data_IF_196942930882
#
_entry.id   IF_196942930882
#
_cell.length_a   1.000
_cell.length_b   1.000
_cell.length_c   1.000
_cell.angle_alpha   90.00
_cell.angle_beta   90.00
_cell.angle_gamma   90.00
#
_symmetry.space_group_name_H-M   'P 1'
#
loop_
_entity.id
_entity.type
_entity.pdbx_description
1 polymer ?
#
# COMPACT_ATOMS: atom_id res chain seq x y z
N UNK A 1 13.02 -12.22 1.57
CA UNK A 1 12.07 -11.44 1.69
C UNK A 1 11.18 -11.15 0.33
N UNK A 2 10.00 -11.44 1.23
CA UNK A 2 8.94 -11.18 -0.32
C UNK A 2 8.56 -10.08 -0.85
N UNK A 3 9.21 -9.67 -2.15
CA UNK A 3 8.84 -8.60 -2.58
C UNK A 3 7.29 -8.63 -3.85
N UNK A 4 6.09 -7.76 -3.53
CA UNK A 4 5.26 -8.07 -4.52
C UNK A 4 5.92 -6.62 -5.56
N UNK A 5 5.50 -7.33 -6.79
CA UNK A 5 5.92 -6.49 -7.92
C UNK A 5 4.69 -6.35 -8.34
N UNK A 6 4.57 -4.36 -8.27
CA UNK A 6 3.20 -4.16 -7.98
C UNK A 6 2.40 -4.67 -10.01
N UNK A 7 3.60 -4.63 -10.64
CA UNK A 7 3.22 -4.89 -12.38
C UNK A 7 2.19 -6.34 -12.25
N UNK A 8 2.81 -6.81 -11.45
CA UNK A 8 2.86 -8.24 -11.86
C UNK A 8 1.06 -8.93 -11.22
N UNK A 9 0.53 -8.90 -11.24
CA UNK A 9 -0.76 -9.21 -10.86
C UNK A 9 -0.49 -9.52 -9.41
N UNK A 10 0.01 -8.87 -8.71
CA UNK A 10 0.35 -8.56 -7.23
C UNK A 10 -1.59 -8.66 -6.80
N UNK A 11 -2.41 -8.08 -6.89
CA UNK A 11 -3.56 -8.32 -6.66
C UNK A 11 -3.98 -9.54 -6.71
N UNK A 12 -3.89 -10.46 -7.50
CA UNK A 12 -4.93 -10.92 -7.98
C UNK A 12 -4.88 -12.26 -6.62
N UNK A 13 -3.43 -12.94 -6.12
CA UNK A 13 -3.59 -13.93 -4.91
C UNK A 13 -4.52 -13.11 -4.29
N UNK A 14 -4.47 -11.51 -4.01
CA UNK A 14 -5.50 -11.08 -2.71
C UNK A 14 -6.60 -11.02 -2.63
N UNK A 15 -7.23 -10.74 -3.74
CA UNK A 15 -8.46 -11.44 -4.07
C UNK A 15 -9.09 -12.77 -4.65
N UNK A 16 -8.13 -13.36 -4.84
CA UNK A 16 -8.61 -14.94 -4.68
C UNK A 16 -8.52 -15.57 -3.19
N UNK A 17 -8.17 -14.75 -2.10
CA UNK A 17 -8.37 -15.43 -0.67
C UNK A 17 -9.15 -14.94 -0.44
N UNK A 18 -9.48 -13.94 -0.42
CA UNK A 18 -11.40 -13.06 -0.30
C UNK A 18 -12.62 -14.08 -0.82
N UNK A 19 -12.44 -14.68 -1.94
CA UNK A 19 -13.37 -14.46 -2.89
C UNK A 19 -13.14 -15.91 -2.78
N UNK A 20 -12.61 -16.99 -1.76
CA UNK A 20 -12.82 -18.01 -1.86
C UNK A 20 -13.56 -18.31 -0.49
N UNK A 21 -13.84 -17.03 0.66
CA UNK A 21 -14.67 -17.22 1.78
C UNK A 21 -16.17 -16.74 1.42
N UNK A 22 -16.17 -15.87 0.28
CA UNK A 22 -17.74 -15.48 -0.47
C UNK A 22 -18.30 -16.42 -0.62
N UNK A 23 -18.04 -17.51 -1.94
CA UNK A 23 -18.78 -18.35 -2.49
C UNK A 23 -19.18 -18.99 -1.69
N UNK A 24 -18.84 -19.29 -0.52
CA UNK A 24 -19.41 -19.97 0.40
C UNK A 24 -21.07 -19.50 0.59
N UNK A 25 -21.68 -20.21 0.42
CA UNK A 25 -23.03 -19.95 0.87
C UNK A 25 -23.25 -18.51 0.83
N UNK A 26 -23.52 -18.18 -0.25
CA UNK A 26 -23.69 -16.82 -0.75
C UNK A 26 -24.18 -15.88 0.40
N UNK A 27 -24.87 -16.28 1.20
CA UNK A 27 -25.51 -15.29 1.90
C UNK A 27 -24.66 -14.85 2.96
N UNK A 28 -23.44 -15.44 3.37
CA UNK A 28 -22.71 -15.58 4.00
C UNK A 28 -22.56 -14.52 3.69
N UNK A 29 -21.83 -13.89 3.20
CA UNK A 29 -21.56 -13.05 3.19
C UNK A 29 -20.80 -12.38 3.90
N UNK A 30 -20.95 -13.03 4.44
CA UNK A 30 -20.50 -12.15 4.81
C UNK A 30 -19.27 -11.94 4.68
N UNK A 31 -19.71 -11.21 3.79
CA UNK A 31 -18.42 -10.28 3.77
C UNK A 31 -17.70 -9.98 4.84
N UNK A 32 -18.68 -10.20 5.87
CA UNK A 32 -18.52 -9.63 6.76
C UNK A 32 -17.31 -10.24 7.16
N UNK A 33 -16.47 -10.81 6.70
CA UNK A 33 -15.46 -11.04 7.14
C UNK A 33 -13.71 -10.65 6.46
N UNK A 34 -14.18 -9.51 6.30
CA UNK A 34 -13.01 -8.90 5.78
C UNK A 34 -12.25 -8.42 6.44
N UNK A 35 -11.34 -9.33 7.94
CA UNK A 35 -10.65 -8.24 8.55
C UNK A 35 -9.79 -7.01 8.45
N UNK A 36 -10.25 -6.61 9.09
CA UNK A 36 -8.88 -4.85 9.06
C UNK A 36 -7.51 -5.14 8.39
N UNK A 37 -6.48 -6.57 8.85
CA UNK A 37 -5.51 -6.68 8.24
C UNK A 37 -5.00 -6.93 6.86
N UNK A 38 -6.35 -7.60 6.43
CA UNK A 38 -6.35 -8.13 4.80
C UNK A 38 -6.93 -6.63 4.21
N UNK A 39 -7.40 -6.03 4.55
CA UNK A 39 -8.21 -4.62 4.07
C UNK A 39 -6.81 -4.03 3.92
N UNK A 40 -6.13 -3.60 5.02
CA UNK A 40 -4.87 -3.10 5.00
C UNK A 40 -4.00 -3.53 3.76
N UNK A 41 -3.86 -5.04 3.65
CA UNK A 41 -2.76 -5.48 2.86
C UNK A 41 -3.04 -5.31 1.57
N UNK A 42 -4.61 -5.47 1.32
CA UNK A 42 -4.77 -4.80 -0.52
C UNK A 42 -4.74 -3.57 -0.35
N UNK A 43 -4.87 -2.69 0.36
CA UNK A 43 -4.76 -1.22 0.22
C UNK A 43 -3.96 -0.30 0.13
N UNK A 44 -2.47 -1.35 0.84
CA UNK A 44 -1.13 -1.10 0.09
C UNK A 44 -0.84 -1.07 -0.85
N UNK A 45 -1.21 -1.99 -1.43
CA UNK A 45 -0.81 -2.63 -2.94
C UNK A 45 -1.80 -1.56 -4.17
N UNK A 46 -2.53 -1.43 -3.90
CA UNK A 46 -3.32 -0.41 -4.39
C UNK A 46 -2.71 1.16 -4.39
N UNK A 47 -2.26 1.47 -3.08
CA UNK A 47 -1.29 2.79 -2.69
C UNK A 47 -0.06 2.19 -3.68
N UNK A 48 0.22 1.74 -3.76
CA UNK A 48 1.52 1.39 -4.41
C UNK A 48 1.37 0.98 -6.24
N UNK A 49 0.41 1.09 -6.14
CA UNK A 49 -0.12 1.09 -7.93
C UNK A 49 -0.19 1.99 -8.69
N UNK A 50 -0.94 3.24 -7.71
CA UNK A 50 -1.22 4.53 -7.29
C UNK A 50 0.27 4.91 -7.47
N UNK A 51 0.87 5.53 -7.15
CA UNK A 51 2.58 5.66 -7.01
C UNK A 51 3.20 5.07 -8.36
N UNK A 52 2.41 4.29 -8.83
CA UNK A 52 3.41 3.63 -10.12
C UNK A 52 3.09 4.45 -10.94
N UNK A 53 1.71 3.97 -10.78
CA UNK A 53 1.18 5.26 -12.30
C UNK A 53 1.01 6.70 -12.60
N UNK A 54 1.54 7.07 -11.06
CA UNK A 54 1.89 8.39 -11.07
C UNK A 54 3.19 8.92 -11.56
N UNK A 55 3.88 7.77 -11.13
CA UNK A 55 5.54 8.17 -11.79
C UNK A 55 5.57 8.05 -13.00
N UNK A 56 4.59 6.76 -13.76
CA UNK A 56 4.74 6.47 -15.44
C UNK A 56 4.40 7.88 -16.09
N UNK A 57 3.27 8.04 -15.36
CA UNK A 57 2.63 9.40 -16.00
C UNK A 57 3.51 10.26 -16.43
N UNK A 58 4.58 10.66 -15.92
CA UNK A 58 5.42 11.70 -16.07
C UNK A 58 6.01 11.74 -17.20
N UNK A 59 6.25 10.23 -17.81
CA UNK A 59 7.08 10.27 -18.89
C UNK A 59 8.49 10.26 -18.53
N UNK A 60 8.84 9.75 -17.31
CA UNK A 60 10.25 9.31 -17.06
C UNK A 60 11.15 8.29 -17.83
N UNK A 61 12.33 7.86 -17.99
CA UNK A 61 12.27 7.16 -18.82
C UNK A 61 13.33 6.15 -17.89
N UNK A 62 13.24 6.51 -16.37
CA UNK A 62 14.25 5.30 -15.28
C UNK A 62 12.94 3.72 -15.53
N UNK A 63 13.96 2.92 -14.52
CA UNK A 63 13.25 1.81 -14.39
C UNK A 63 12.88 1.69 -13.02
N UNK A 64 12.34 3.48 -12.42
CA UNK A 64 12.09 3.35 -10.95
C UNK A 64 10.10 2.41 -10.95
N UNK A 65 10.85 1.21 -9.76
CA UNK A 65 9.83 0.82 -9.48
C UNK A 65 9.42 1.06 -7.59
N UNK A 66 8.23 0.96 -7.82
CA UNK A 66 7.48 1.01 -6.23
C UNK A 66 7.36 -0.81 -6.22
N UNK A 67 8.06 -1.31 -5.42
CA UNK A 67 7.15 -2.46 -4.41
C UNK A 67 6.66 -2.27 -3.15
N UNK A 68 6.23 -3.57 -2.73
CA UNK A 68 5.52 -3.55 -1.06
C UNK A 68 5.95 -4.51 -0.62
N UNK A 69 6.55 -4.26 0.28
CA UNK A 69 7.82 -5.62 1.23
C UNK A 69 6.97 -5.87 2.36
N UNK A 70 6.84 -6.99 2.80
CA UNK A 70 6.10 -7.02 4.41
C UNK A 70 6.88 -7.06 5.50
N UNK A 71 6.90 -6.62 6.47
CA UNK A 71 7.96 -6.58 7.61
C UNK A 71 7.28 -7.06 8.52
N UNK A 72 7.70 -7.20 9.59
CA UNK A 72 6.71 -7.41 10.76
C UNK A 72 6.16 -6.95 11.38
N UNK A 73 5.72 -5.36 11.74
CA UNK A 73 4.61 -4.66 11.63
C UNK A 73 4.22 -3.36 11.07
N UNK A 74 5.18 -3.62 9.63
CA UNK A 74 4.97 -2.79 8.65
C UNK A 74 4.71 -3.12 7.31
N UNK A 75 4.19 -2.37 6.51
CA UNK A 75 4.22 -2.95 5.23
C UNK A 75 5.53 -1.25 4.67
N UNK A 76 6.26 -1.58 4.14
CA UNK A 76 7.33 -0.49 3.53
C UNK A 76 6.68 -0.40 1.80
N UNK A 77 6.64 0.42 1.35
CA UNK A 77 6.49 0.57 -0.03
C UNK A 77 7.82 1.57 -0.33
N UNK A 78 8.60 0.83 -1.14
CA UNK A 78 9.52 0.75 -1.81
C UNK A 78 9.85 1.49 -2.79
N UNK A 79 11.06 2.49 -3.08
CA UNK A 79 10.95 3.14 -4.71
C UNK A 79 12.39 2.70 -4.58
N UNK A 80 12.32 1.77 -6.45
CA UNK A 80 13.46 1.02 -6.51
C UNK A 80 14.06 1.24 -8.01
N UNK A 81 15.21 2.09 -7.63
CA UNK A 81 15.95 2.53 -9.28
C UNK A 81 17.47 2.02 -9.26
N UNK A 82 18.30 3.14 -9.50
CA UNK A 82 19.69 2.49 -8.78
C UNK A 82 19.98 2.65 -7.34
N UNK A 83 19.23 2.99 -6.46
CA UNK A 83 19.15 2.40 -5.10
C UNK A 83 17.79 2.28 -4.69
N UNK A 84 17.63 1.94 -3.07
CA UNK A 84 16.55 1.31 -3.17
C UNK A 84 16.29 2.77 -1.94
N UNK A 85 15.01 3.06 -1.56
CA UNK A 85 14.57 4.10 -0.42
C UNK A 85 13.21 3.50 -0.15
N UNK A 86 13.02 3.76 1.03
CA UNK A 86 11.48 3.31 1.34
C UNK A 86 10.34 4.73 1.25
N UNK A 87 10.22 4.47 0.64
CA UNK A 87 8.56 5.81 0.23
C UNK A 87 7.51 5.95 1.49
N UNK A 88 7.37 4.91 2.29
CA UNK A 88 6.26 5.03 3.34
C UNK A 88 6.11 3.66 4.09
N UNK A 89 5.81 3.79 5.29
CA UNK A 89 5.37 2.64 5.97
C UNK A 89 4.06 2.82 6.48
N UNK A 90 3.63 1.64 6.56
CA UNK A 90 1.93 1.60 6.82
C UNK A 90 2.18 0.42 7.89
N UNK A 91 1.00 0.71 8.90
CA UNK A 91 1.06 -0.25 10.03
C UNK A 91 -0.09 -1.43 9.58
N UNK A 92 0.52 -2.65 9.94
CA UNK A 92 -0.39 -3.77 9.32
C UNK A 92 -1.47 -3.80 10.06
N UNK A 93 -1.69 -3.26 11.72
CA UNK A 93 -2.80 -3.39 12.38
C UNK A 93 -3.62 -2.43 12.24
N UNK A 94 -3.39 -1.57 12.36
CA UNK A 94 -4.33 0.37 12.41
C UNK A 94 -4.28 0.55 11.06
N UNK A 95 -3.03 0.51 9.73
CA UNK A 95 -4.13 0.93 8.27
C UNK A 95 -3.10 2.31 8.74
N UNK A 96 -2.47 2.94 9.60
CA UNK A 96 -1.67 4.14 9.28
C UNK A 96 -0.20 4.40 8.31
N UNK A 97 -0.41 5.26 7.60
CA UNK A 97 0.25 5.72 6.65
C UNK A 97 1.38 6.34 7.31
N UNK A 98 2.64 6.27 7.30
CA UNK A 98 3.78 7.58 7.80
C UNK A 98 4.87 7.54 6.67
N UNK A 99 5.07 8.91 6.71
CA UNK A 99 5.99 9.40 6.16
C UNK A 99 7.50 8.05 6.81
N UNK A 100 8.79 7.60 5.69
CA UNK A 100 9.87 7.18 6.75
C UNK A 100 10.51 8.49 7.00
N UNK A 101 10.85 8.30 8.69
CA UNK A 101 11.99 8.64 9.35
C UNK A 101 13.43 8.31 9.05
N UNK A 102 13.57 7.30 8.65
CA UNK A 102 14.25 6.18 8.30
C UNK A 102 14.43 4.82 7.25
N UNK A 103 15.30 4.36 7.40
CA UNK A 103 15.04 3.21 6.91
C UNK A 103 14.40 2.23 7.52
N UNK A 104 14.76 2.24 8.77
CA UNK A 104 14.28 0.80 9.33
C UNK A 104 12.94 1.69 10.40
N UNK A 105 12.52 2.40 10.21
CA UNK A 105 10.91 3.19 11.05
C UNK A 105 10.68 4.65 10.70
N UNK A 106 9.18 4.59 10.77
CA UNK A 106 8.48 5.39 10.41
C UNK A 106 8.56 6.33 11.10
N UNK A 107 7.94 8.10 10.46
CA UNK A 107 8.14 9.15 11.36
C UNK A 107 6.76 8.91 12.31
N UNK A 108 6.43 9.91 12.94
CA UNK A 108 5.85 9.79 14.69
C UNK A 108 4.50 9.99 13.97
N UNK A 109 4.16 10.82 13.27
CA UNK A 109 3.03 11.22 13.13
C UNK A 109 2.19 11.22 11.89
N UNK A 110 1.25 9.64 11.97
CA UNK A 110 0.10 9.18 10.53
C UNK A 110 -0.48 10.06 9.92
N UNK A 111 0.17 10.25 8.50
CA UNK A 111 -0.81 10.93 7.92
C UNK A 111 -1.56 10.28 7.08
N UNK A 112 -2.24 9.16 6.85
CA UNK A 112 -3.31 9.01 6.53
C UNK A 112 -3.41 7.70 6.55
N UNK A 113 -5.00 7.07 6.40
CA UNK A 113 -4.92 5.81 7.37
C UNK A 113 -6.02 4.68 6.11
N UNK A 114 -5.55 3.93 6.06
CA UNK A 114 -6.21 2.90 5.08
C UNK A 114 -7.65 2.11 5.63
N UNK A 115 -7.81 2.17 7.05
CA UNK A 115 -9.07 1.66 7.18
C UNK A 115 -9.86 2.85 7.04
N UNK A 116 -9.67 3.80 7.38
CA UNK A 116 -10.92 4.54 7.10
C UNK A 116 -10.77 4.96 5.77
N UNK A 117 -12.12 5.19 5.18
CA UNK A 117 -12.74 5.21 3.49
C UNK A 117 -12.06 6.61 3.33
N UNK A 118 -12.95 7.29 4.04
CA UNK A 118 -12.28 8.80 3.81
C UNK A 118 -10.55 9.29 3.31
N UNK A 119 -9.29 8.78 4.71
CA UNK A 119 -8.44 8.73 4.27
C UNK A 119 -7.86 8.17 3.66
N UNK A 120 -8.19 6.74 3.49
CA UNK A 120 -7.91 6.18 2.17
C UNK A 120 -7.95 6.81 0.77
N UNK A 121 -9.35 7.27 0.31
CA UNK A 121 -9.61 7.95 -0.55
C UNK A 121 -8.36 8.85 -1.01
N UNK A 122 -8.60 9.67 0.57
CA UNK A 122 -7.53 11.19 -0.26
C UNK A 122 -6.41 10.71 -0.42
N UNK A 123 -5.52 10.11 0.09
CA UNK A 123 -4.38 9.06 0.05
C UNK A 123 -4.38 8.46 -1.25
N UNK A 124 -4.93 7.70 -1.65
CA UNK A 124 -4.91 7.20 -3.07
C UNK A 124 -4.60 8.77 -3.64
N UNK A 125 -5.83 9.05 -3.66
CA UNK A 125 -5.74 10.46 -5.03
C UNK A 125 -4.89 11.33 -4.87
N UNK A 126 -4.19 11.55 -3.60
CA UNK A 126 -2.75 12.63 -3.83
C UNK A 126 -1.90 12.05 -3.64
N UNK A 127 -1.76 10.50 -3.61
CA UNK A 127 -0.37 9.63 -4.07
C UNK A 127 0.46 10.22 -5.18
N UNK A 128 1.63 10.58 -4.79
CA UNK A 128 2.51 11.16 -5.39
C UNK A 128 3.89 10.64 -5.30
N UNK A 129 4.35 10.30 -6.28
CA UNK A 129 5.91 9.17 -6.11
C UNK A 129 6.78 9.95 -5.66
N UNK A 130 6.79 11.00 -5.71
CA UNK A 130 7.85 11.86 -4.88
C UNK A 130 7.62 12.55 -3.40
N UNK A 131 6.72 11.53 -2.42
CA UNK A 131 6.38 11.64 -1.28
C UNK A 131 5.74 13.01 -0.48
N UNK A 132 5.54 14.08 -1.77
CA UNK A 132 5.23 15.48 -1.23
C UNK A 132 4.11 15.30 -0.08
N UNK A 133 3.03 14.25 -0.76
CA UNK A 133 1.84 14.22 0.03
C UNK A 133 1.85 13.41 1.34
N UNK A 134 2.80 13.11 1.51
CA UNK A 134 2.97 12.34 3.39
C UNK A 134 3.79 13.87 4.39
N UNK A 135 4.06 14.65 3.65
CA UNK A 135 4.62 15.61 4.44
C UNK A 135 3.26 16.84 5.04
N UNK A 136 3.18 17.25 6.39
CA UNK A 136 2.23 17.58 6.87
C UNK A 136 2.76 19.32 6.90
N UNK A 137 0.69 19.48 6.72
CA UNK A 137 1.17 20.99 6.32
C UNK A 137 0.73 22.24 7.50
#
# INVERSE_FOLDING_TARGET
MPVYKLTVFAPFPINYRYTRYIPIKGHMTKTAFYPDTMKVADRVIILGRALQKNYDRRGYSSDTVFDVVEGRKYWKIMMINNQESVHAFIDKKTGDVFKPASWRGPAKIARYNLIDEVSYGECVARADWSGGYLYLR
#
